data_IF_964802908314
#
_entry.id   IF_964802908314
#
_cell.length_a   1.000
_cell.length_b   1.000
_cell.length_c   1.000
_cell.angle_alpha   90.00
_cell.angle_beta   90.00
_cell.angle_gamma   90.00
#
_symmetry.space_group_name_H-M   'P 1'
#
loop_
_entity.id
_entity.type
_entity.pdbx_description
1 polymer ?
#
# COMPACT_ATOMS: atom_id res chain seq x y z
N UNK A 1 5.32 -15.21 22.00
CA UNK A 1 4.92 -14.31 20.98
C UNK A 1 4.58 -14.65 19.93
N UNK A 2 3.16 -14.21 19.51
CA UNK A 2 2.37 -14.67 18.36
C UNK A 2 3.17 -13.95 16.94
N UNK A 3 3.85 -15.06 16.40
CA UNK A 3 4.13 -14.49 14.79
C UNK A 3 3.10 -15.29 13.69
N UNK A 4 2.14 -14.53 13.58
CA UNK A 4 0.85 -14.91 12.88
C UNK A 4 0.97 -14.93 11.02
N UNK A 5 2.65 -14.03 10.93
CA UNK A 5 2.88 -14.37 9.43
C UNK A 5 4.48 -14.92 9.04
N UNK A 6 4.28 -16.51 9.25
CA UNK A 6 5.36 -16.81 8.84
C UNK A 6 5.58 -16.64 6.78
N UNK A 7 5.97 -15.67 6.51
CA UNK A 7 5.95 -15.27 5.23
C UNK A 7 7.21 -16.81 4.57
N UNK A 8 6.25 -17.66 4.00
CA UNK A 8 7.03 -19.00 3.78
C UNK A 8 8.07 -18.11 2.52
N UNK A 9 9.60 -18.27 2.68
CA UNK A 9 10.22 -17.88 1.95
C UNK A 9 10.19 -19.00 0.98
N UNK A 10 9.95 -18.78 -0.23
CA UNK A 10 9.82 -19.64 -1.24
C UNK A 10 11.59 -19.75 -1.74
N UNK A 11 11.83 -21.00 -1.86
CA UNK A 11 12.68 -21.22 -2.81
C UNK A 11 13.14 -20.47 -4.32
N UNK A 12 14.03 -20.17 -4.76
CA UNK A 12 14.14 -18.77 -5.84
C UNK A 12 13.97 -20.54 -7.17
N UNK A 13 13.06 -20.60 -7.12
CA UNK A 13 12.48 -21.18 -8.86
C UNK A 13 12.49 -19.62 -9.48
N UNK A 14 13.96 -19.89 -10.29
CA UNK A 14 14.06 -18.38 -11.40
C UNK A 14 12.64 -19.07 -12.17
N UNK A 15 11.93 -17.79 -12.77
CA UNK A 15 11.35 -17.91 -14.06
C UNK A 15 12.79 -17.09 -14.69
N UNK A 16 13.63 -18.04 -15.53
CA UNK A 16 13.76 -17.32 -16.82
C UNK A 16 13.32 -16.70 -17.53
N UNK A 17 12.41 -15.34 -17.14
CA UNK A 17 11.98 -14.46 -17.55
C UNK A 17 13.03 -13.28 -17.42
N UNK A 18 13.96 -12.73 -18.30
CA UNK A 18 15.09 -12.04 -18.16
C UNK A 18 14.33 -10.43 -17.46
N UNK A 19 14.77 -10.02 -16.71
CA UNK A 19 14.11 -8.84 -16.05
C UNK A 19 14.65 -8.33 -16.92
N UNK A 20 12.67 -7.85 -17.29
CA UNK A 20 12.13 -6.93 -18.70
C UNK A 20 12.09 -5.69 -18.05
N UNK A 21 12.82 -4.70 -18.34
CA UNK A 21 13.17 -3.31 -17.99
C UNK A 21 11.23 -2.92 -17.54
N UNK A 22 11.25 -2.54 -15.95
CA UNK A 22 9.74 -2.01 -15.52
C UNK A 22 9.58 -0.49 -16.24
N UNK A 23 10.08 -0.37 -17.76
CA UNK A 23 9.29 0.60 -18.81
C UNK A 23 7.90 0.31 -18.94
N UNK A 24 7.00 1.52 -18.26
CA UNK A 24 6.38 2.37 -18.78
C UNK A 24 5.75 1.80 -19.97
N UNK A 25 5.17 0.28 -20.02
CA UNK A 25 4.02 -0.28 -21.47
C UNK A 25 2.98 0.57 -20.37
N UNK A 26 2.04 1.32 -21.66
CA UNK A 26 1.08 1.48 -21.25
C UNK A 26 0.31 0.22 -21.02
N UNK A 27 -0.65 -0.11 -19.69
CA UNK A 27 -1.69 -1.64 -19.72
C UNK A 27 -2.40 -1.51 -20.27
N UNK A 28 -2.60 -2.94 -20.93
CA UNK A 28 -3.85 -3.11 -21.89
C UNK A 28 -5.21 -2.49 -21.80
N UNK A 29 -6.29 -2.05 -22.53
CA UNK A 29 -7.07 -1.83 -22.28
C UNK A 29 -7.97 -1.59 -21.09
N UNK A 30 -8.58 -0.96 -19.99
CA UNK A 30 -9.19 -1.77 -19.22
C UNK A 30 -8.51 -2.54 -18.06
N UNK A 31 -7.14 -2.27 -18.20
CA UNK A 31 -6.41 -2.68 -16.99
C UNK A 31 -5.74 -1.38 -16.55
N UNK A 32 -6.24 -1.27 -14.96
CA UNK A 32 -5.42 0.13 -14.03
C UNK A 32 -3.91 -0.66 -13.63
N UNK A 33 -3.21 0.92 -13.87
CA UNK A 33 -1.86 0.28 -13.44
C UNK A 33 -1.60 0.68 -12.00
N UNK A 34 -1.45 -0.22 -10.92
CA UNK A 34 -1.05 -0.13 -9.57
C UNK A 34 -0.83 1.37 -9.43
N UNK A 35 -0.78 2.25 -8.69
CA UNK A 35 -0.12 3.16 -7.89
C UNK A 35 1.05 2.83 -6.36
N UNK A 36 1.30 3.84 -6.15
CA UNK A 36 2.43 3.70 -5.45
C UNK A 36 1.41 3.91 -3.53
N UNK A 37 2.10 3.68 -2.63
CA UNK A 37 1.72 4.41 -1.01
C UNK A 37 1.51 5.75 -1.31
N UNK A 38 3.07 6.26 -2.15
CA UNK A 38 3.15 7.77 -1.64
C UNK A 38 2.01 8.31 -2.69
N UNK A 39 2.16 8.27 -3.86
CA UNK A 39 0.91 8.46 -4.82
C UNK A 39 0.14 8.56 -4.39
N UNK A 40 -0.74 7.16 -4.19
CA UNK A 40 -2.14 7.44 -3.05
C UNK A 40 -2.16 8.02 -2.03
N UNK A 41 -1.55 8.32 -0.77
CA UNK A 41 -1.52 9.29 0.03
C UNK A 41 -1.01 10.69 0.01
N UNK A 42 -0.79 11.00 -0.69
CA UNK A 42 -0.49 12.46 -1.43
C UNK A 42 -1.37 13.39 -1.20
N UNK A 43 -2.37 13.18 -1.37
CA UNK A 43 -3.73 13.85 -1.45
C UNK A 43 -3.59 14.85 -0.14
N UNK A 44 -3.98 16.46 -0.17
CA UNK A 44 -3.44 16.96 1.17
C UNK A 44 -4.65 16.42 2.37
N UNK A 45 -5.70 15.74 2.02
CA UNK A 45 -6.59 15.46 2.75
C UNK A 45 -6.25 14.28 3.52
N UNK A 46 -5.72 13.11 2.92
CA UNK A 46 -5.22 12.34 3.18
C UNK A 46 -3.69 12.48 4.10
N UNK A 47 -3.02 13.70 3.95
CA UNK A 47 -1.30 13.67 4.61
C UNK A 47 -2.25 14.72 5.93
N UNK A 48 -3.69 15.00 5.96
CA UNK A 48 -3.24 15.65 7.01
C UNK A 48 -4.15 14.60 8.46
N UNK A 49 -5.00 13.85 7.70
CA UNK A 49 -5.58 12.64 8.50
C UNK A 49 -4.57 11.75 9.27
N UNK A 50 -3.67 11.38 8.23
CA UNK A 50 -2.58 10.79 8.77
C UNK A 50 -1.25 11.47 10.03
N UNK A 51 -1.34 12.86 9.62
CA UNK A 51 -0.83 13.60 10.92
C UNK A 51 -1.45 13.57 12.57
N UNK A 52 -2.68 13.87 11.77
CA UNK A 52 -3.74 14.04 12.65
C UNK A 52 -4.08 12.33 13.51
N UNK A 53 -3.38 11.59 13.13
CA UNK A 53 -4.12 10.03 13.78
C UNK A 53 -2.42 10.04 15.15
N UNK A 54 -1.68 10.22 14.43
CA UNK A 54 -0.19 11.14 15.67
C UNK A 54 -0.66 11.34 17.21
N UNK A 55 -0.82 12.28 17.12
CA UNK A 55 -1.22 13.03 18.23
C UNK A 55 -2.26 12.04 19.34
N UNK A 56 -3.13 11.22 18.44
CA UNK A 56 -4.23 10.60 19.32
C UNK A 56 -3.72 9.41 19.55
N UNK A 57 -2.49 8.98 19.12
CA UNK A 57 -1.65 7.90 19.45
C UNK A 57 -0.76 7.75 20.85
N UNK A 58 -0.30 8.90 21.37
CA UNK A 58 0.64 9.01 22.12
C UNK A 58 1.87 8.30 21.73
N UNK A 59 2.39 7.66 20.61
CA UNK A 59 3.40 7.35 20.32
C UNK A 59 4.83 8.13 19.98
N UNK A 60 5.54 7.31 20.39
CA UNK A 60 7.38 8.15 19.67
C UNK A 60 7.37 7.42 17.75
N UNK A 61 7.77 8.50 17.56
CA UNK A 61 7.50 8.84 16.32
C UNK A 61 8.19 7.36 14.75
N UNK A 62 9.42 6.85 15.30
CA UNK A 62 9.28 5.32 15.43
C UNK A 62 8.37 4.62 15.27
N UNK A 63 7.54 4.35 16.36
CA UNK A 63 6.61 2.90 16.91
C UNK A 63 5.21 3.30 16.20
N UNK A 64 4.73 4.92 16.20
CA UNK A 64 3.91 5.00 14.91
C UNK A 64 4.40 4.83 13.74
N UNK A 65 5.44 4.58 12.99
CA UNK A 65 5.63 4.55 11.75
C UNK A 65 5.62 2.91 11.37
N UNK A 66 5.58 2.37 12.23
CA UNK A 66 5.84 1.28 12.33
C UNK A 66 4.34 0.17 12.74
N UNK A 67 3.99 1.17 13.40
CA UNK A 67 2.34 0.55 13.63
C UNK A 67 1.51 1.29 13.17
N UNK A 68 1.63 1.89 12.33
CA UNK A 68 0.07 2.77 12.00
C UNK A 68 0.46 3.53 10.71
N UNK A 69 1.76 4.08 10.15
CA UNK A 69 2.37 4.49 8.57
C UNK A 69 2.24 3.54 8.33
N UNK A 70 3.20 2.67 8.45
CA UNK A 70 3.53 1.63 7.36
C UNK A 70 2.33 0.65 7.24
N UNK A 71 1.65 0.19 7.96
CA UNK A 71 0.19 -0.29 7.41
C UNK A 71 -0.80 0.50 6.76
N UNK A 72 -1.11 1.48 7.24
CA UNK A 72 -1.49 2.57 6.07
C UNK A 72 -1.25 2.45 4.99
N UNK A 73 0.11 2.39 4.68
CA UNK A 73 0.70 2.33 3.30
C UNK A 73 0.44 1.35 2.68
N UNK A 74 0.85 0.39 3.00
CA UNK A 74 0.54 -1.22 2.57
C UNK A 74 -0.75 -1.09 2.43
N UNK A 75 -1.45 -1.22 3.43
CA UNK A 75 -3.37 -1.08 2.92
C UNK A 75 -3.81 -0.11 1.87
N UNK A 76 -3.09 1.03 1.58
CA UNK A 76 -3.49 1.81 -0.02
C UNK A 76 -2.80 0.80 -0.84
N UNK A 77 -1.40 0.79 -1.25
CA UNK A 77 -0.88 -0.34 -2.40
C UNK A 77 -2.28 -1.58 -2.49
N UNK A 78 -2.57 -2.08 -1.14
CA UNK A 78 -3.28 -3.08 -1.82
C UNK A 78 -4.78 -2.57 -2.36
N UNK A 79 -5.48 -1.89 -1.61
CA UNK A 79 -6.65 -1.50 -2.02
C UNK A 79 -7.05 -0.44 -3.33
N UNK A 80 -5.75 0.48 -3.71
CA UNK A 80 -5.79 0.89 -4.82
C UNK A 80 -6.90 1.93 -4.51
N UNK A 81 -7.59 2.40 -5.95
CA UNK A 81 -8.60 3.43 -5.26
C UNK A 81 -9.75 2.72 -5.57
N UNK A 82 -9.93 1.12 -5.78
CA UNK A 82 -11.17 0.46 -6.22
C UNK A 82 -12.17 0.96 -4.83
N UNK A 83 -13.75 1.06 -5.40
CA UNK A 83 -14.78 1.22 -4.43
C UNK A 83 -14.88 0.24 -3.42
N UNK A 84 -15.22 0.73 -2.30
CA UNK A 84 -15.60 -0.18 -1.27
C UNK A 84 -16.65 -1.19 -1.32
N UNK A 85 -17.60 -1.41 -2.25
CA UNK A 85 -18.33 -2.05 -2.91
C UNK A 85 -18.95 -1.59 -3.98
N UNK A 86 -19.88 -3.02 -5.38
CA UNK A 86 -20.01 -2.57 -6.30
C UNK A 86 -20.93 -1.27 -6.57
N UNK A 87 -21.73 -1.25 -5.69
CA UNK A 87 -23.38 -0.32 -5.48
C UNK A 87 -22.61 1.37 -4.78
N UNK A 88 -21.41 1.23 -5.05
CA UNK A 88 -20.80 2.56 -4.78
C UNK A 88 -21.36 3.63 -3.29
N UNK A 89 -20.69 2.81 -1.88
CA UNK A 89 -20.54 3.60 -0.99
C UNK A 89 -19.50 4.27 -1.61
N UNK A 90 -19.44 5.58 -1.53
CA UNK A 90 -17.87 6.26 -1.83
C UNK A 90 -17.24 6.16 -0.20
N UNK A 91 -16.07 6.38 -0.92
CA UNK A 91 -14.38 6.39 0.03
C UNK A 91 -14.47 8.47 0.28
#
# INVERSE_FOLDING_TARGET
MLRLFQRKRAAPVAPTVAPLPLAEAMPPPGWLRPESAESLLATPRRRRLIELIWPRTSLPRQQFSWLYRGPLERYAELVQQFPASEAHHHA
#
